data_IF_105896713225
#
_entry.id   IF_105896713225
#
_cell.length_a   1.000
_cell.length_b   1.000
_cell.length_c   1.000
_cell.angle_alpha   90.00
_cell.angle_beta   90.00
_cell.angle_gamma   90.00
#
_symmetry.space_group_name_H-M   'P 1'
#
loop_
_entity.id
_entity.type
_entity.pdbx_description
1 polymer ?
#
# COMPACT_ATOMS: atom_id res chain seq x y z
N UNK A 1 19.61 -51.49 34.71
CA UNK A 1 18.30 -50.32 34.63
C UNK A 1 18.61 -49.18 33.81
N UNK A 2 18.44 -48.76 32.91
CA UNK A 2 18.45 -47.40 32.62
C UNK A 2 17.55 -46.25 32.50
N UNK A 3 17.85 -44.84 32.99
CA UNK A 3 17.32 -43.91 33.80
C UNK A 3 16.82 -43.15 32.03
N UNK A 4 15.50 -42.93 31.64
CA UNK A 4 15.39 -42.39 30.67
C UNK A 4 15.91 -40.74 30.77
N UNK A 5 15.85 -39.93 29.81
CA UNK A 5 16.66 -39.01 29.58
C UNK A 5 15.44 -38.24 29.79
N UNK A 6 15.25 -36.72 30.13
CA UNK A 6 14.16 -35.44 29.91
C UNK A 6 14.20 -35.12 28.91
N UNK A 7 12.87 -35.16 28.14
CA UNK A 7 12.48 -34.39 27.33
C UNK A 7 12.26 -32.80 27.21
N UNK A 8 12.81 -32.25 25.90
CA UNK A 8 13.21 -30.63 26.10
C UNK A 8 11.79 -30.36 26.14
N UNK A 9 12.25 -28.99 27.31
CA UNK A 9 11.27 -28.13 27.60
C UNK A 9 10.56 -27.46 26.91
N UNK A 10 9.24 -27.40 26.36
CA UNK A 10 8.26 -26.84 26.32
C UNK A 10 8.75 -24.84 26.55
N UNK A 11 8.78 -24.52 24.84
CA UNK A 11 9.71 -23.19 24.31
C UNK A 11 8.72 -22.25 25.32
N UNK A 12 9.15 -21.31 26.12
CA UNK A 12 8.23 -20.10 27.16
C UNK A 12 7.67 -19.26 26.02
N UNK A 13 6.56 -18.83 26.22
CA UNK A 13 5.56 -17.42 25.69
C UNK A 13 6.50 -16.84 25.29
N UNK A 14 6.70 -15.98 24.50
CA UNK A 14 7.40 -15.47 24.13
C UNK A 14 6.96 -13.44 24.78
N UNK A 15 7.77 -12.88 25.09
CA UNK A 15 7.36 -11.61 25.55
C UNK A 15 6.79 -10.89 24.52
N UNK A 16 6.11 -9.95 25.09
CA UNK A 16 5.55 -8.98 24.05
C UNK A 16 6.24 -8.30 22.96
N UNK A 17 7.48 -8.10 23.19
CA UNK A 17 8.17 -7.24 22.60
C UNK A 17 8.89 -8.09 21.81
N UNK A 18 9.29 -9.64 22.06
CA UNK A 18 9.65 -10.58 20.60
C UNK A 18 8.35 -10.92 19.98
N UNK A 19 7.29 -10.75 20.49
CA UNK A 19 6.38 -10.88 19.62
C UNK A 19 5.90 -9.57 18.50
N UNK A 20 6.25 -8.74 18.56
CA UNK A 20 6.04 -7.80 17.98
C UNK A 20 7.51 -7.43 16.84
N UNK A 21 8.59 -7.89 17.25
CA UNK A 21 9.90 -7.89 16.58
C UNK A 21 9.43 -8.70 15.64
N UNK A 22 9.05 -10.33 15.58
CA UNK A 22 8.33 -11.69 14.81
C UNK A 22 7.20 -10.62 14.07
N UNK A 23 6.99 -10.28 14.27
CA UNK A 23 5.57 -9.94 13.42
C UNK A 23 6.31 -9.08 12.53
N UNK A 24 6.98 -8.05 12.68
CA UNK A 24 7.34 -7.40 11.71
C UNK A 24 8.58 -7.95 10.69
N UNK A 25 8.90 -8.80 11.19
CA UNK A 25 10.10 -10.22 10.26
C UNK A 25 8.66 -10.48 9.26
N UNK A 26 8.04 -11.26 9.44
CA UNK A 26 6.95 -11.79 9.14
C UNK A 26 6.47 -10.86 8.00
N UNK A 27 6.43 -9.49 8.49
CA UNK A 27 5.93 -8.39 7.26
C UNK A 27 6.85 -8.50 6.68
N UNK A 28 8.14 -8.10 6.85
CA UNK A 28 9.29 -7.91 5.82
C UNK A 28 9.51 -9.06 4.55
N UNK A 29 9.44 -10.24 5.52
CA UNK A 29 9.33 -11.07 4.39
C UNK A 29 8.10 -11.37 3.59
N UNK A 30 6.67 -10.67 3.76
CA UNK A 30 5.75 -11.46 3.32
C UNK A 30 6.08 -9.87 1.81
N UNK A 31 6.47 -8.69 2.51
CA UNK A 31 6.78 -8.09 1.30
C UNK A 31 7.84 -7.96 0.50
N UNK A 32 8.89 -8.73 0.86
CA UNK A 32 10.11 -9.31 0.11
C UNK A 32 9.16 -10.37 -1.10
N UNK A 33 8.58 -11.37 -0.81
CA UNK A 33 7.93 -12.11 -1.55
C UNK A 33 6.71 -11.79 -2.25
N UNK A 34 6.01 -10.39 -1.83
CA UNK A 34 5.27 -9.92 -2.75
C UNK A 34 6.01 -8.80 -4.06
N UNK A 35 7.19 -8.71 -3.70
CA UNK A 35 7.72 -7.73 -4.58
C UNK A 35 8.34 -8.27 -5.37
N UNK A 36 9.26 -9.92 -5.29
CA UNK A 36 9.46 -11.00 -5.78
C UNK A 36 8.21 -11.38 -7.36
N UNK A 37 7.05 -11.54 -6.31
CA UNK A 37 5.90 -12.27 -7.35
C UNK A 37 5.58 -10.63 -8.32
N UNK A 38 5.42 -9.42 -7.72
CA UNK A 38 5.64 -8.28 -9.30
C UNK A 38 6.86 -8.52 -10.28
N UNK A 39 7.73 -8.61 -9.48
CA UNK A 39 8.96 -9.01 -10.70
C UNK A 39 9.20 -10.08 -11.34
N UNK A 40 8.76 -11.26 -11.24
CA UNK A 40 8.00 -12.74 -11.70
C UNK A 40 6.45 -12.71 -12.64
N UNK A 41 6.01 -11.42 -12.87
CA UNK A 41 4.70 -10.99 -13.62
C UNK A 41 3.62 -11.37 -13.02
N UNK A 42 3.66 -11.66 -11.68
CA UNK A 42 2.47 -12.78 -10.63
C UNK A 42 2.04 -11.50 -10.02
N UNK A 43 0.89 -10.73 -10.69
CA UNK A 43 0.22 -9.60 -9.68
C UNK A 43 -0.42 -10.27 -8.97
N UNK A 44 -1.21 -11.45 -8.77
CA UNK A 44 -2.34 -11.58 -8.19
C UNK A 44 -1.66 -12.13 -6.90
N UNK A 45 -0.43 -13.47 -6.95
CA UNK A 45 0.70 -13.67 -6.11
C UNK A 45 0.74 -12.60 -5.30
N UNK A 46 1.57 -11.50 -5.63
CA UNK A 46 2.10 -10.39 -5.16
C UNK A 46 0.46 -9.39 -4.27
N UNK A 47 -0.81 -9.55 -5.24
CA UNK A 47 -1.67 -8.86 -3.85
C UNK A 47 -1.73 -9.46 -2.52
N UNK A 48 -1.65 -11.14 -3.21
CA UNK A 48 -2.07 -11.62 -1.76
C UNK A 48 -0.81 -11.46 -0.97
N UNK A 49 0.16 -11.24 -0.91
CA UNK A 49 1.49 -11.77 -0.02
C UNK A 49 1.36 -9.85 0.67
N UNK A 50 1.15 -8.88 -0.31
CA UNK A 50 0.98 -7.82 0.23
C UNK A 50 -0.04 -7.23 1.00
N UNK A 51 -1.29 -8.50 1.19
CA UNK A 51 -2.54 -8.17 1.98
C UNK A 51 -1.82 -9.36 3.62
N UNK A 52 -1.28 -9.97 3.10
CA UNK A 52 -0.40 -10.50 4.63
C UNK A 52 0.03 -9.49 5.33
N UNK A 53 1.01 -8.59 5.00
CA UNK A 53 1.54 -7.26 5.48
C UNK A 53 0.72 -7.10 6.66
N UNK A 54 -0.22 -6.22 6.00
CA UNK A 54 -1.47 -6.05 6.79
C UNK A 54 -2.20 -6.92 8.42
N UNK A 55 -1.72 -8.21 7.80
CA UNK A 55 -2.65 -9.54 8.74
C UNK A 55 -1.32 -9.29 9.94
N UNK A 56 -0.13 -9.01 9.44
CA UNK A 56 0.81 -9.11 10.62
C UNK A 56 1.18 -7.54 11.37
N UNK A 57 0.73 -6.85 10.70
CA UNK A 57 0.77 -5.39 11.21
C UNK A 57 -0.05 -4.62 12.05
N UNK A 58 -1.73 -5.01 11.57
CA UNK A 58 -2.58 -4.42 12.49
C UNK A 58 -2.87 -4.71 13.84
N UNK A 59 -2.22 -5.00 14.65
CA UNK A 59 -2.01 -5.17 15.90
C UNK A 59 -1.14 -3.42 16.04
N UNK A 60 -0.35 -3.39 15.56
CA UNK A 60 0.81 -2.73 16.01
C UNK A 60 1.07 -1.18 15.12
N UNK A 61 -0.33 -1.16 14.22
CA UNK A 61 -0.50 0.49 13.34
C UNK A 61 -1.27 1.27 14.73
N UNK A 62 -0.20 2.18 14.15
CA UNK A 62 -1.46 3.93 14.79
C UNK A 62 -3.05 3.58 14.57
N UNK A 63 -3.92 3.81 15.98
CA UNK A 63 -5.44 3.29 15.74
C UNK A 63 -5.99 4.54 14.40
N UNK A 64 -5.54 5.37 14.55
CA UNK A 64 -6.08 6.35 13.23
C UNK A 64 -5.64 5.48 11.70
N UNK A 65 -4.49 4.84 11.61
CA UNK A 65 -4.05 4.27 10.88
C UNK A 65 -4.76 2.83 10.61
N UNK A 66 -5.31 2.30 11.70
CA UNK A 66 -5.89 1.05 11.57
C UNK A 66 -7.47 1.30 11.27
N UNK A 67 -8.10 2.09 11.50
CA UNK A 67 -9.47 2.36 11.61
C UNK A 67 -9.85 2.70 10.08
N UNK A 68 -8.87 3.90 9.29
CA UNK A 68 -9.43 4.29 8.07
C UNK A 68 -8.60 3.62 6.80
N UNK A 69 -7.70 2.23 7.50
CA UNK A 69 -6.80 1.68 6.53
C UNK A 69 -7.96 -0.12 5.89
N UNK A 70 -8.22 -0.33 6.87
CA UNK A 70 -8.76 -1.68 7.39
C UNK A 70 -9.67 -1.81 5.68
N UNK A 71 -10.76 -1.26 5.40
CA UNK A 71 -11.50 -1.43 4.05
C UNK A 71 -10.57 -1.57 2.82
N UNK A 72 -9.43 -0.39 2.88
CA UNK A 72 -8.19 -0.57 1.61
C UNK A 72 -7.93 -1.77 1.32
N UNK A 73 -6.84 -2.19 2.65
CA UNK A 73 -6.12 -3.29 2.92
C UNK A 73 -7.24 -4.66 2.41
N UNK A 74 -8.18 -4.22 2.80
CA UNK A 74 -9.21 -6.00 2.64
C UNK A 74 -9.93 -6.56 1.49
N UNK A 75 -10.07 -4.95 0.82
CA UNK A 75 -11.05 -4.63 -0.47
C UNK A 75 -12.36 -5.39 -0.20
N UNK A 76 -13.13 -4.31 -0.61
CA UNK A 76 -14.62 -4.24 0.52
C UNK A 76 -15.40 -4.58 -0.92
N UNK A 77 -14.80 -4.90 -2.34
CA UNK A 77 -15.49 -4.78 -3.38
C UNK A 77 -15.29 -5.87 -4.38
N UNK A 78 -14.39 -6.81 -4.38
CA UNK A 78 -14.43 -7.81 -5.10
C UNK A 78 -13.77 -9.40 -4.91
N UNK A 79 -14.60 -10.22 -4.86
CA UNK A 79 -13.83 -12.04 -5.07
C UNK A 79 -13.14 -12.36 -4.09
N UNK A 80 -11.47 -11.50 -3.64
CA UNK A 80 -10.92 -11.60 -2.75
C UNK A 80 -11.13 -11.13 -1.79
N UNK A 81 -11.74 -10.69 -0.92
CA UNK A 81 -12.19 -10.42 0.90
C UNK A 81 -12.50 -11.93 1.26
N UNK A 82 -13.14 -13.27 0.62
CA UNK A 82 -13.05 -14.72 1.20
C UNK A 82 -12.00 -15.02 1.24
N UNK A 83 -10.84 -14.78 0.89
CA UNK A 83 -9.83 -15.53 1.41
C UNK A 83 -8.41 -14.52 2.27
N UNK A 84 -9.03 -13.21 2.22
CA UNK A 84 -8.48 -12.40 3.34
C UNK A 84 -9.58 -12.80 4.59
N UNK A 85 -10.60 -12.81 4.38
CA UNK A 85 -11.46 -13.42 6.07
C UNK A 85 -11.02 -14.90 6.39
N UNK A 86 -10.86 -15.97 5.36
CA UNK A 86 -10.18 -16.91 5.69
C UNK A 86 -8.77 -17.22 6.50
N UNK A 87 -8.02 -15.83 5.82
CA UNK A 87 -6.96 -16.21 6.93
C UNK A 87 -6.93 -15.51 8.08
N UNK A 88 -7.64 -14.16 8.01
CA UNK A 88 -8.33 -13.60 9.95
C UNK A 88 -8.83 -15.09 10.47
N UNK A 89 -9.76 -15.80 9.92
CA UNK A 89 -10.58 -17.07 10.58
C UNK A 89 -9.29 -17.79 10.35
N UNK A 90 -8.22 -18.39 9.95
CA UNK A 90 -7.30 -19.01 10.53
C UNK A 90 -6.61 -18.68 11.78
N UNK A 91 -6.14 -17.31 11.79
CA UNK A 91 -5.48 -16.29 13.00
C UNK A 91 -6.17 -16.72 13.88
N UNK A 92 -7.67 -16.06 13.82
CA UNK A 92 -7.81 -16.58 15.31
C UNK A 92 -8.50 -17.93 15.72
N UNK A 93 -8.58 -18.93 14.52
CA UNK A 93 -8.47 -20.47 15.37
C UNK A 93 -7.27 -20.51 15.93
N UNK A 94 -6.23 -19.92 14.64
CA UNK A 94 -4.65 -20.64 15.63
C UNK A 94 -4.56 -19.63 17.45
N UNK A 95 -5.34 -18.76 17.35
CA UNK A 95 -4.80 -17.47 18.63
C UNK A 95 -6.04 -18.65 19.60
N UNK A 96 -7.09 -18.97 19.72
CA UNK A 96 -8.17 -19.87 20.01
C UNK A 96 -7.62 -20.89 20.85
N UNK A 97 -6.29 -21.65 19.94
CA UNK A 97 -6.12 -23.11 20.45
C UNK A 97 -4.81 -22.60 21.62
N UNK A 98 -4.49 -21.41 21.76
CA UNK A 98 -3.36 -20.66 22.52
C UNK A 98 -3.84 -20.03 23.81
N UNK A 99 -5.29 -19.79 24.01
CA UNK A 99 -6.21 -18.41 24.76
C UNK A 99 -7.14 -19.40 25.93
N UNK A 100 -7.17 -20.83 25.64
CA UNK A 100 -7.69 -21.69 26.48
C UNK A 100 -7.14 -21.58 28.34
N UNK A 101 -6.21 -20.78 28.34
CA UNK A 101 -5.49 -20.33 29.73
C UNK A 101 -5.26 -19.20 30.13
N UNK A 102 -5.44 -17.53 29.94
CA UNK A 102 -5.58 -16.71 30.92
C UNK A 102 -6.93 -15.65 30.97
N UNK A 103 -6.98 -14.99 31.93
CA UNK A 103 -8.22 -13.91 31.85
C UNK A 103 -7.90 -12.82 31.00
N UNK A 104 -9.08 -12.11 30.24
CA UNK A 104 -9.29 -10.62 29.19
C UNK A 104 -8.86 -9.86 30.56
N UNK A 105 -7.60 -9.03 30.21
CA UNK A 105 -7.59 -7.81 30.29
C UNK A 105 -7.45 -7.09 28.82
N UNK A 106 -8.56 -5.80 29.32
CA UNK A 106 -8.52 -4.74 27.80
C UNK A 106 -6.86 -4.25 28.14
N UNK A 107 -6.25 -4.92 27.63
CA UNK A 107 -4.99 -4.09 26.92
C UNK A 107 -5.03 -3.76 25.55
N UNK A 108 -5.63 -2.44 25.63
CA UNK A 108 -4.96 -1.85 24.05
C UNK A 108 -3.48 -1.70 23.95
N UNK A 109 -3.32 -2.61 23.06
CA UNK A 109 -1.65 -3.10 23.08
C UNK A 109 -1.13 -1.46 22.85
N UNK A 110 -0.44 -0.90 23.43
CA UNK A 110 0.58 0.41 23.28
C UNK A 110 1.73 -0.36 22.60
N UNK A 111 1.56 -0.52 21.43
CA UNK A 111 3.22 -0.76 20.99
C UNK A 111 4.30 0.14 21.35
N UNK A 112 5.64 -0.22 21.55
CA UNK A 112 6.95 0.66 21.80
C UNK A 112 6.35 1.51 20.36
N UNK A 113 6.67 3.28 20.89
CA UNK A 113 7.06 4.36 19.60
C UNK A 113 7.64 3.94 18.52
N UNK A 114 8.83 3.24 18.45
CA UNK A 114 9.44 2.65 18.05
C UNK A 114 8.85 1.59 16.95
N UNK A 115 8.36 0.67 17.22
CA UNK A 115 7.60 -0.70 16.60
C UNK A 115 6.74 -0.33 16.22
N UNK A 116 5.74 1.07 16.26
CA UNK A 116 4.52 1.76 15.35
C UNK A 116 4.97 2.29 14.70
N UNK A 117 6.32 3.11 14.60
CA UNK A 117 6.78 3.97 13.43
C UNK A 117 7.36 2.77 12.24
N UNK A 118 8.04 1.83 12.60
CA UNK A 118 8.18 0.93 12.15
C UNK A 118 7.05 0.18 10.83
N UNK A 119 6.69 0.24 11.80
CA UNK A 119 4.77 -0.78 10.96
C UNK A 119 4.46 0.22 10.34
N UNK A 120 4.14 1.25 10.40
CA UNK A 120 3.63 2.31 9.54
C UNK A 120 4.23 2.46 8.55
N UNK A 121 5.79 2.65 8.38
CA UNK A 121 6.76 2.38 7.47
C UNK A 121 5.99 1.71 6.10
N UNK A 122 6.70 0.35 7.03
CA UNK A 122 6.38 -1.03 6.16
C UNK A 122 4.93 -1.21 5.65
N UNK A 123 4.12 -0.47 6.38
CA UNK A 123 2.75 -0.50 5.69
C UNK A 123 2.34 0.11 4.78
N UNK A 124 3.25 1.55 4.70
CA UNK A 124 2.54 2.28 3.55
C UNK A 124 3.49 2.22 2.52
N UNK A 125 4.74 1.89 2.58
CA UNK A 125 5.46 0.76 1.46
C UNK A 125 4.70 0.16 0.76
N UNK A 126 4.41 -0.91 1.76
CA UNK A 126 3.45 -2.01 0.70
C UNK A 126 2.13 -1.10 0.49
N UNK A 127 1.31 -0.94 0.97
CA UNK A 127 0.31 -0.19 0.18
C UNK A 127 0.44 0.38 -1.03
N UNK A 128 1.52 1.70 -1.14
CA UNK A 128 2.14 1.52 -2.44
C UNK A 128 2.40 0.96 -3.61
N UNK A 129 2.92 -0.44 -3.49
CA UNK A 129 3.44 -0.97 -3.75
C UNK A 129 1.95 -2.38 -4.50
N UNK A 130 0.89 -2.74 -3.69
CA UNK A 130 -0.01 -2.83 -3.60
C UNK A 130 -1.30 -2.47 -4.89
N UNK A 131 -1.25 -0.96 -4.50
CA UNK A 131 -1.84 -0.42 -5.93
C UNK A 131 -1.49 -0.60 -6.86
N UNK A 132 0.10 -0.37 -7.62
CA UNK A 132 0.82 -1.26 -8.42
C UNK A 132 0.51 -2.72 -9.05
N UNK A 133 0.52 -3.50 -7.65
CA UNK A 133 -0.76 -4.34 -8.55
C UNK A 133 -1.93 -4.72 -8.74
N UNK A 134 -2.92 -3.74 -8.11
CA UNK A 134 -4.00 -3.62 -8.52
C UNK A 134 -4.06 -2.70 -9.63
N UNK A 135 -3.40 -1.77 -10.49
CA UNK A 135 -3.10 -1.73 -11.33
C UNK A 135 -2.98 -2.77 -12.16
N UNK A 136 -1.86 -3.65 -12.39
CA UNK A 136 -1.27 -4.82 -13.25
C UNK A 136 -3.26 -5.68 -13.38
N UNK A 137 -3.31 -5.61 -12.63
CA UNK A 137 -4.55 -6.38 -12.39
C UNK A 137 -5.81 -5.82 -12.73
N UNK A 138 -5.98 -4.52 -13.85
CA UNK A 138 -7.05 -4.12 -14.00
C UNK A 138 -7.86 -3.19 -13.10
N UNK A 139 -7.94 -3.55 -11.81
CA UNK A 139 -8.46 -2.71 -10.59
C UNK A 139 -8.39 -1.61 -10.09
N UNK A 140 -8.42 -0.93 -11.34
CA UNK A 140 -7.51 0.62 -10.89
C UNK A 140 -8.63 1.15 -9.99
N UNK A 141 -9.68 1.02 -9.16
CA UNK A 141 -10.84 1.67 -8.30
C UNK A 141 -9.90 1.33 -6.53
N UNK A 142 -8.94 0.19 -6.79
CA UNK A 142 -8.46 -0.52 -5.33
C UNK A 142 -7.28 0.34 -5.28
N UNK A 143 -7.00 0.19 -6.78
CA UNK A 143 -5.26 1.21 -7.15
C UNK A 143 -5.27 2.64 -6.30
N UNK A 144 -6.47 3.06 -6.84
CA UNK A 144 -6.87 4.68 -6.31
C UNK A 144 -6.92 4.44 -4.59
N UNK A 145 -7.61 3.58 -4.53
CA UNK A 145 -8.00 3.94 -2.71
C UNK A 145 -6.27 3.30 -1.63
N UNK A 146 -5.49 2.35 -2.45
CA UNK A 146 -4.41 2.21 -2.12
C UNK A 146 -3.60 3.56 -1.91
N UNK A 147 -3.31 3.93 -3.62
CA UNK A 147 -2.81 5.06 -2.98
C UNK A 147 -3.23 6.74 -2.85
N UNK A 148 -4.29 6.70 -2.57
CA UNK A 148 -5.21 8.02 -1.86
C UNK A 148 -5.02 7.79 0.04
N UNK A 149 -5.26 6.37 -0.12
CA UNK A 149 -5.06 5.83 1.50
C UNK A 149 -3.40 6.63 2.18
N UNK A 150 -2.39 6.50 1.35
CA UNK A 150 -1.23 6.64 1.72
C UNK A 150 -0.21 8.15 1.65
N UNK A 151 -1.64 8.46 0.91
CA UNK A 151 -1.12 10.23 0.97
C UNK A 151 -2.17 11.32 1.61
N UNK A 152 -3.01 10.56 2.04
CA UNK A 152 -3.68 11.47 2.44
C UNK A 152 -3.67 11.18 3.59
N UNK A 153 -3.56 10.17 4.48
CA UNK A 153 -3.24 9.96 6.42
C UNK A 153 -1.70 10.66 6.53
N UNK A 154 -1.68 11.53 7.17
CA UNK A 154 -0.96 12.03 8.21
C UNK A 154 0.26 11.22 8.65
N UNK A 155 0.18 10.07 9.06
CA UNK A 155 0.91 8.83 9.42
C UNK A 155 1.26 8.33 8.38
N UNK A 156 0.70 7.62 7.72
CA UNK A 156 1.57 6.72 6.96
C UNK A 156 2.36 7.99 5.63
N UNK A 157 1.95 9.19 5.29
CA UNK A 157 2.34 10.33 4.58
C UNK A 157 3.78 10.71 5.09
N UNK A 158 4.12 10.60 6.98
CA UNK A 158 4.86 11.34 7.13
C UNK A 158 5.80 10.07 7.51
N UNK A 159 5.67 8.80 7.82
CA UNK A 159 6.42 7.53 7.21
C UNK A 159 6.63 7.07 6.08
N UNK A 160 6.64 7.56 5.19
CA UNK A 160 7.06 7.70 3.56
C UNK A 160 7.38 8.49 3.62
N UNK A 161 8.03 9.85 4.01
CA UNK A 161 8.24 10.96 3.71
C UNK A 161 10.05 10.85 4.65
N UNK A 162 9.66 9.98 5.78
CA UNK A 162 11.41 9.23 6.54
C UNK A 162 11.78 8.27 5.47
N UNK A 163 11.16 7.54 4.81
CA UNK A 163 11.75 6.71 4.11
C UNK A 163 12.35 7.18 3.17
N UNK A 164 12.10 8.69 2.53
CA UNK A 164 12.40 9.19 1.28
C UNK A 164 13.95 9.71 1.63
N UNK A 165 14.08 10.09 2.52
CA UNK A 165 15.29 10.56 3.43
C UNK A 165 16.12 10.13 3.37
N UNK A 166 16.15 8.66 2.68
CA UNK A 166 17.46 7.93 2.77
C UNK A 166 17.48 7.45 1.06
N UNK A 167 16.87 7.90 0.30
CA UNK A 167 16.85 7.56 -1.23
C UNK A 167 17.45 9.04 -2.51
N UNK A 168 18.88 8.44 -2.21
CA UNK A 168 18.98 9.61 -2.93
C UNK A 168 18.80 9.59 -4.78
N UNK A 169 17.52 10.09 -4.78
CA UNK A 169 17.12 9.85 -6.20
C UNK A 169 16.85 11.57 -6.71
N UNK A 170 17.31 11.43 -8.13
CA UNK A 170 17.74 13.07 -8.45
C UNK A 170 16.10 13.10 -9.12
N UNK A 171 15.02 12.25 -9.04
CA UNK A 171 13.58 12.79 -9.75
C UNK A 171 12.65 12.57 -8.39
N UNK A 172 12.03 13.67 -8.34
CA UNK A 172 10.56 13.57 -7.33
C UNK A 172 9.94 11.97 -7.08
N UNK A 173 9.68 12.21 -8.48
CA UNK A 173 8.70 10.69 -9.30
C UNK A 173 9.30 9.46 -8.86
N UNK A 174 10.59 9.42 -8.47
CA UNK A 174 11.29 7.96 -7.87
C UNK A 174 11.17 7.81 -6.77
N UNK A 175 10.79 8.74 -5.62
CA UNK A 175 10.06 8.65 -4.32
C UNK A 175 9.14 8.32 -4.10
N UNK A 176 8.70 7.15 -3.07
CA UNK A 176 8.23 7.18 -2.63
C UNK A 176 6.49 7.72 -2.42
N UNK A 177 6.76 9.11 -2.43
CA UNK A 177 5.17 10.13 -2.51
C UNK A 177 5.29 9.74 -4.30
N UNK A 178 6.26 10.34 -4.81
CA UNK A 178 5.80 10.51 -6.30
C UNK A 178 5.39 9.40 -7.20
N UNK A 179 5.82 7.87 -6.77
CA UNK A 179 5.64 6.58 -6.65
C UNK A 179 3.77 6.79 -7.09
N UNK A 180 3.37 7.11 -5.36
CA UNK A 180 2.09 7.00 -5.35
C UNK A 180 1.30 7.91 -5.84
N UNK A 181 2.03 9.30 -6.24
CA UNK A 181 0.86 10.10 -6.96
C UNK A 181 0.76 9.34 -8.41
N UNK A 182 2.05 9.01 -9.10
CA UNK A 182 2.19 8.35 -10.22
C UNK A 182 0.90 7.22 -10.40
N UNK A 183 1.14 6.39 -9.44
CA UNK A 183 0.37 4.92 -9.54
C UNK A 183 -0.92 5.51 -9.84
N UNK A 184 -1.63 6.64 -8.70
CA UNK A 184 -2.77 7.23 -8.45
C UNK A 184 -3.15 7.67 -9.77
N UNK A 185 -2.39 8.30 -10.57
CA UNK A 185 -2.65 9.26 -11.72
C UNK A 185 -3.30 8.18 -12.83
N UNK A 186 -2.68 7.25 -12.94
CA UNK A 186 -2.76 5.89 -13.77
C UNK A 186 -3.52 5.40 -13.38
N UNK A 187 -3.85 4.75 -12.75
CA UNK A 187 -5.52 4.49 -11.66
C UNK A 187 -6.87 5.65 -12.32
N UNK A 188 -6.55 6.72 -12.30
CA UNK A 188 -7.98 7.83 -12.42
C UNK A 188 -7.84 7.62 -13.98
N UNK A 189 -6.76 8.09 -14.91
CA UNK A 189 -6.67 7.81 -16.65
C UNK A 189 -7.92 6.72 -17.16
N UNK A 190 -7.55 5.62 -16.32
CA UNK A 190 -8.16 4.15 -16.45
C UNK A 190 -9.32 3.83 -16.27
N UNK A 191 -9.86 5.04 -15.18
CA UNK A 191 -11.36 5.26 -14.56
C UNK A 191 -11.84 6.53 -15.38
N UNK A 192 -11.16 7.02 -16.56
CA UNK A 192 -11.92 8.32 -17.15
C UNK A 192 -11.93 9.85 -15.51
N UNK A 193 -11.44 9.52 -14.76
CA UNK A 193 -11.43 10.89 -13.67
C UNK A 193 -10.06 11.39 -13.78
N UNK A 194 -10.45 12.43 -14.54
CA UNK A 194 -8.96 13.35 -15.49
C UNK A 194 -9.00 14.30 -14.92
N UNK A 195 -10.46 15.01 -13.83
CA UNK A 195 -9.38 16.14 -12.60
C UNK A 195 -8.74 15.68 -11.70
N UNK A 196 -8.81 14.49 -10.82
CA UNK A 196 -8.11 13.61 -10.23
C UNK A 196 -5.99 13.60 -11.09
N UNK A 197 -6.68 12.64 -12.06
CA UNK A 197 -5.30 12.87 -12.51
C UNK A 197 -4.63 13.97 -13.14
N UNK A 198 -5.00 14.83 -13.57
CA UNK A 198 -4.54 16.29 -13.89
C UNK A 198 -3.84 16.87 -12.45
N UNK A 199 -4.82 17.12 -11.16
CA UNK A 199 -4.13 17.41 -10.34
C UNK A 199 -2.91 16.67 -9.66
N UNK A 200 -3.08 15.04 -9.80
CA UNK A 200 -1.41 14.27 -9.42
C UNK A 200 -0.62 14.96 -10.01
N UNK A 201 -0.71 15.09 -11.59
CA UNK A 201 0.33 15.58 -12.91
C UNK A 201 1.26 16.84 -12.29
N UNK A 202 -0.12 17.34 -11.85
CA UNK A 202 0.59 19.09 -11.80
C UNK A 202 1.10 19.26 -10.87
N UNK A 203 0.79 18.09 -9.20
CA UNK A 203 1.95 17.90 -7.91
C UNK A 203 2.96 17.56 -8.37
N UNK A 204 2.75 16.41 -9.37
CA UNK A 204 4.38 15.96 -9.94
C UNK A 204 5.55 17.05 -10.65
N UNK A 205 4.59 17.83 -11.29
CA UNK A 205 5.31 18.79 -12.02
C UNK A 205 5.84 19.64 -11.03
N UNK A 206 4.98 20.24 -10.61
CA UNK A 206 5.23 20.98 -9.61
C UNK A 206 6.83 21.10 -8.13
N UNK A 207 6.91 19.70 -8.11
CA UNK A 207 7.76 19.32 -7.37
C UNK A 207 9.12 18.77 -7.73
N UNK A 208 8.77 18.77 -9.14
CA UNK A 208 10.14 18.72 -10.16
C UNK A 208 10.80 20.34 -10.37
N UNK A 209 9.82 20.92 -10.57
CA UNK A 209 10.38 22.28 -10.49
C UNK A 209 11.02 23.34 -9.67
N UNK A 210 10.79 22.88 -8.11
CA UNK A 210 11.25 22.90 -7.00
C UNK A 210 12.27 22.21 -6.55
N UNK A 211 12.97 21.56 -6.54
CA UNK A 211 14.45 20.80 -6.29
C UNK A 211 15.41 21.12 -7.04
N UNK A 212 15.42 22.10 -8.64
CA UNK A 212 16.52 22.41 -9.21
C UNK A 212 16.91 24.22 -8.71
N UNK A 213 18.23 23.80 -8.29
CA UNK A 213 19.24 24.74 -7.45
C UNK A 213 19.67 25.07 -9.21
N UNK A 214 20.26 26.44 -9.58
CA UNK A 214 19.78 26.74 -10.99
C UNK A 214 20.59 26.14 -11.53
N UNK A 215 21.97 25.10 -11.56
CA UNK A 215 22.93 24.90 -12.00
C UNK A 215 23.37 23.54 -12.88
N UNK A 216 22.14 22.85 -13.00
CA UNK A 216 21.90 21.86 -13.75
C UNK A 216 20.95 21.70 -14.54
N UNK A 217 20.89 21.66 -16.10
CA UNK A 217 20.02 21.87 -17.06
C UNK A 217 19.55 20.39 -17.53
N UNK A 218 18.45 20.51 -16.16
CA UNK A 218 17.69 19.18 -16.14
C UNK A 218 16.02 18.96 -16.75
N UNK A 219 16.13 19.50 -17.50
CA UNK A 219 14.57 19.74 -18.02
C UNK A 219 13.63 18.79 -18.35
N UNK A 220 14.08 17.93 -18.37
CA UNK A 220 13.89 15.90 -18.68
C UNK A 220 12.73 15.59 -17.36
N UNK A 221 11.37 16.36 -17.86
CA UNK A 221 10.03 15.83 -17.43
C UNK A 221 10.01 14.38 -16.91
N UNK A 222 9.98 13.59 -16.13
CA UNK A 222 9.89 11.90 -16.67
C UNK A 222 8.59 11.51 -17.33
N UNK A 223 9.37 10.99 -18.70
CA UNK A 223 8.51 10.35 -19.41
C UNK A 223 7.08 9.82 -18.83
N UNK A 224 7.12 9.30 -17.69
CA UNK A 224 5.85 8.62 -17.53
C UNK A 224 4.81 10.05 -16.74
N UNK A 225 4.89 11.30 -16.38
CA UNK A 225 4.37 12.32 -16.80
C UNK A 225 3.83 12.76 -17.35
N UNK A 226 4.89 12.82 -18.97
CA UNK A 226 4.79 13.51 -19.88
C UNK A 226 3.76 12.67 -21.09
N UNK A 227 3.39 11.20 -20.69
CA UNK A 227 3.05 10.13 -21.22
C UNK A 227 1.02 10.21 -20.88
N UNK A 228 1.35 10.06 -19.18
CA UNK A 228 -0.30 10.77 -18.45
C UNK A 228 -1.07 11.80 -18.95
N UNK A 229 -0.06 13.22 -19.21
CA UNK A 229 -0.49 14.10 -19.43
C UNK A 229 -1.53 14.27 -20.94
N UNK A 230 -0.15 13.53 -21.56
CA UNK A 230 -0.97 13.24 -22.59
C UNK A 230 -2.13 12.20 -23.01
N UNK A 231 -2.17 10.97 -22.12
CA UNK A 231 -3.52 9.99 -22.01
C UNK A 231 -4.58 11.20 -21.95
N UNK A 232 -4.66 11.90 -20.66
CA UNK A 232 -5.88 13.03 -20.09
C UNK A 232 -6.52 14.09 -21.65
N UNK A 233 -4.93 14.50 -21.90
CA UNK A 233 -5.88 15.08 -23.02
C UNK A 233 -6.23 14.49 -24.41
N UNK A 234 -5.73 13.52 -24.29
CA UNK A 234 -6.48 12.38 -25.50
C UNK A 234 -7.92 12.07 -24.81
N UNK A 235 -8.16 11.29 -23.53
CA UNK A 235 -9.32 10.97 -23.01
C UNK A 235 -10.26 12.25 -22.91
N UNK A 236 -9.97 13.93 -22.83
CA UNK A 236 -11.04 14.56 -22.85
C UNK A 236 -11.52 14.90 -24.01
N UNK A 237 -10.25 15.01 -25.05
CA UNK A 237 -10.81 15.27 -26.64
C UNK A 237 -11.95 13.85 -27.18
N UNK A 238 -11.55 12.78 -26.82
CA UNK A 238 -12.55 11.38 -26.77
C UNK A 238 -13.87 11.84 -26.41
N UNK A 239 -14.25 12.60 -24.87
CA UNK A 239 -15.22 12.58 -24.49
C UNK A 239 -15.97 13.49 -24.94
N UNK A 240 -15.27 14.85 -25.31
CA UNK A 240 -16.17 16.00 -25.72
C UNK A 240 -16.58 15.60 -27.50
N UNK A 241 -16.00 14.62 -28.18
CA UNK A 241 -16.24 14.14 -29.41
C UNK A 241 -17.46 13.36 -29.56
N UNK A 242 -17.36 12.69 -27.98
CA UNK A 242 -18.41 11.27 -28.12
C UNK A 242 -19.87 12.14 -27.60
N UNK A 243 -20.03 13.18 -26.89
CA UNK A 243 -21.04 14.28 -26.82
C UNK A 243 -21.10 14.93 -27.67
N UNK A 244 -20.62 15.47 -28.27
CA UNK A 244 -20.94 16.61 -29.28
C UNK A 244 -21.64 15.47 -30.31
N UNK A 245 -21.50 13.99 -30.54
CA UNK A 245 -22.00 12.90 -31.69
C UNK A 245 -23.75 13.33 -30.90
N UNK A 246 -23.50 12.61 -29.76
CA UNK A 246 -24.47 12.52 -28.99
C UNK A 246 -25.90 14.04 -28.96
N UNK A 247 -25.09 14.65 -28.66
CA UNK A 247 -25.94 15.96 -29.05
C UNK A 247 -26.63 16.16 -30.35
N UNK A 248 -25.87 15.98 -31.61
CA UNK A 248 -26.45 15.58 -32.82
C UNK A 248 -27.31 14.30 -33.58
N UNK A 249 -27.64 13.34 -32.58
CA UNK A 249 -28.36 12.24 -32.18
C UNK A 249 -29.64 12.74 -31.82
N UNK A 250 -29.89 13.56 -30.66
CA UNK A 250 -30.55 13.77 -30.15
C UNK A 250 -31.63 15.20 -30.41
N UNK A 251 -30.75 15.82 -31.41
CA UNK A 251 -31.64 16.93 -32.00
C UNK A 251 -31.89 16.24 -33.96
N UNK A 252 -31.69 15.48 -34.21
CA UNK A 252 -31.54 15.10 -35.48
C UNK A 252 -33.34 14.55 -35.71
#
# INVERSE_FOLDING_TARGET
MALPSPVPSASAPLSSCEKAVHRLQQARAAKEAGNAALQAGNPRGASFEYKKVYLYLAEYLPSDVAESTSPVALGTGSGDSGLVRMLQQQQRRKQQKTVAAAPVTDKKSSASPPTAAAAAQLYATTLNNLALAHMKLGRYQEGVRCATAVLEQPTLRAALDASAEQCVSARFSDTPAGKALLRRAACCVKLSNWDLAEADIRMLRSAASGGATAASGGDALDAAVVSLAQAVEQGRKAEALREKKMMRLMFA
#
